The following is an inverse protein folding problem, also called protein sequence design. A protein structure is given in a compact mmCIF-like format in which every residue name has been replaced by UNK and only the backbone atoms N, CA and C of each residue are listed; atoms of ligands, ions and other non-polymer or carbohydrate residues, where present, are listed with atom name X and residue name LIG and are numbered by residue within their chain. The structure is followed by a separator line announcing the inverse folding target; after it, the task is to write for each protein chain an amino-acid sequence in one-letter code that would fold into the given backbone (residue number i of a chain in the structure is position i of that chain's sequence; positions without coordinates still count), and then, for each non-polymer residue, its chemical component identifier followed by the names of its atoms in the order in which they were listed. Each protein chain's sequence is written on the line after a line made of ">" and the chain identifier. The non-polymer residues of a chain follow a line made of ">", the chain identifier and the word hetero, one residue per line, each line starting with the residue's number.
data_IF_806614285961
#
_entry.id   IF_806614285961
#
_cell.length_a   1.000
_cell.length_b   1.000
_cell.length_c   1.000
_cell.angle_alpha   90.00
_cell.angle_beta   90.00
_cell.angle_gamma   90.00
#
_symmetry.space_group_name_H-M   'P 1'
#
loop_
_entity.id
_entity.type
_entity.pdbx_description
1 polymer ?
#
# COMPACT_ATOMS: atom_id res chain seq x y z
N UNK A 1 -5.89 -9.25 16.88
CA UNK A 1 -5.35 -7.66 17.90
C UNK A 1 -5.60 -6.62 16.76
N UNK A 2 -6.44 -5.46 17.11
CA UNK A 2 -6.63 -4.63 16.22
C UNK A 2 -5.34 -4.08 15.49
N UNK A 3 -4.78 -4.13 14.80
CA UNK A 3 -3.51 -3.94 14.00
C UNK A 3 -4.05 -1.91 13.73
N UNK A 4 -3.03 -1.36 14.77
CA UNK A 4 -3.06 0.21 14.78
C UNK A 4 -1.99 1.25 13.95
N UNK A 5 -2.62 1.54 12.87
CA UNK A 5 -1.48 2.58 12.92
C UNK A 5 -0.33 3.41 12.85
N UNK A 6 -0.71 3.93 14.33
CA UNK A 6 0.06 4.90 14.99
C UNK A 6 0.99 3.93 15.47
N UNK A 7 0.82 2.68 16.07
CA UNK A 7 1.75 1.82 16.76
C UNK A 7 2.44 1.28 15.82
N UNK A 8 2.35 1.38 14.48
CA UNK A 8 3.00 0.94 13.05
C UNK A 8 3.85 2.02 12.31
N UNK A 9 3.46 3.33 12.37
CA UNK A 9 4.25 4.29 11.84
C UNK A 9 5.25 4.86 13.53
N UNK A 10 4.93 4.86 14.66
CA UNK A 10 6.08 4.67 16.24
C UNK A 10 7.29 3.69 15.87
N UNK A 11 6.61 2.54 15.15
CA UNK A 11 8.22 1.67 15.16
C UNK A 11 8.33 2.04 13.67
N UNK A 12 8.31 2.51 13.15
CA UNK A 12 8.88 2.93 11.37
C UNK A 12 9.57 3.69 12.10
N UNK A 13 9.36 4.65 12.37
CA UNK A 13 10.20 6.05 12.80
C UNK A 13 11.31 5.72 14.28
N UNK A 14 11.08 5.07 14.89
CA UNK A 14 12.23 4.46 15.54
C UNK A 14 13.40 3.93 15.06
N UNK A 15 12.87 3.02 14.12
CA UNK A 15 14.09 2.33 12.90
C UNK A 15 14.49 2.80 12.82
N UNK A 16 13.76 3.79 11.51
CA UNK A 16 15.06 4.96 11.05
C UNK A 16 15.32 5.53 11.78
N UNK A 17 15.89 6.16 12.59
CA UNK A 17 16.32 6.77 13.59
C UNK A 17 17.63 5.98 13.98
N UNK A 18 17.57 4.67 13.76
CA UNK A 18 18.62 3.65 14.23
C UNK A 18 19.31 3.37 13.13
N UNK A 19 18.72 3.97 12.06
CA UNK A 19 20.01 3.80 11.28
C UNK A 19 20.98 4.77 10.75
N UNK A 20 22.45 4.75 10.53
CA UNK A 20 23.19 5.79 10.17
C UNK A 20 23.41 6.33 9.36
N UNK A 21 23.70 7.54 9.54
CA UNK A 21 23.76 8.41 8.31
C UNK A 21 24.73 8.18 6.97
N UNK A 22 24.31 8.33 6.26
CA UNK A 22 25.16 7.65 5.02
C UNK A 22 25.03 6.35 4.60
N UNK A 23 24.07 5.77 5.39
CA UNK A 23 24.07 4.07 5.10
C UNK A 23 22.62 4.04 4.25
N UNK A 24 22.13 3.18 3.12
CA UNK A 24 21.11 2.90 2.57
C UNK A 24 19.96 2.63 3.24
N UNK A 25 18.73 3.29 3.13
CA UNK A 25 18.09 2.72 3.77
C UNK A 25 17.56 2.12 2.77
N UNK A 26 15.88 0.82 3.83
CA UNK A 26 15.81 -0.31 3.23
C UNK A 26 14.42 -0.41 3.84
N UNK A 27 13.88 -1.57 3.48
CA UNK A 27 12.91 -1.82 3.82
C UNK A 27 12.99 -3.59 4.48
N UNK A 28 12.89 -3.49 5.81
CA UNK A 28 12.88 -5.18 6.73
C UNK A 28 11.77 -5.50 6.37
N UNK A 29 11.77 -6.41 5.29
CA UNK A 29 10.65 -6.85 4.93
C UNK A 29 10.98 -8.83 4.58
N UNK A 30 10.51 -9.74 4.84
CA UNK A 30 10.76 -11.46 4.80
C UNK A 30 10.47 -11.69 3.51
N UNK A 31 9.44 -10.47 2.47
CA UNK A 31 8.95 -11.17 1.20
C UNK A 31 9.65 -10.48 0.12
N UNK A 32 9.79 -11.16 -0.63
CA UNK A 32 10.54 -10.02 -1.87
C UNK A 32 9.29 -11.07 -3.34
N UNK A 33 8.91 -10.15 -4.17
CA UNK A 33 8.97 -10.65 -5.60
C UNK A 33 9.87 -10.33 -6.85
N UNK A 34 10.90 -9.44 -6.20
CA UNK A 34 12.44 -9.45 -7.02
C UNK A 34 13.03 -10.35 -7.71
N UNK A 35 12.75 -10.64 -9.06
CA UNK A 35 14.01 -11.52 -9.77
C UNK A 35 15.10 -11.80 -9.58
N UNK A 36 15.93 -11.03 -8.68
CA UNK A 36 17.41 -10.32 -8.25
C UNK A 36 17.54 -10.63 -6.86
N UNK A 37 19.18 -11.23 -6.81
CA UNK A 37 19.44 -11.28 -5.11
C UNK A 37 19.85 -10.21 -4.80
N UNK A 38 19.07 -9.92 -3.17
CA UNK A 38 19.60 -8.31 -2.89
C UNK A 38 21.07 -9.04 -2.14
N UNK A 39 21.92 -7.40 -2.44
CA UNK A 39 22.90 -7.79 -1.93
C UNK A 39 22.91 -7.54 -0.22
N UNK A 40 23.61 -7.92 0.15
CA UNK A 40 23.68 -8.24 1.98
C UNK A 40 23.70 -6.60 2.25
N UNK A 41 23.01 -6.27 3.05
CA UNK A 41 23.34 -5.11 4.00
C UNK A 41 23.81 -4.88 5.41
N UNK A 42 24.85 -3.82 5.65
CA UNK A 42 24.96 -4.27 6.99
C UNK A 42 24.27 -3.32 8.20
N UNK A 43 23.75 -2.49 7.60
CA UNK A 43 22.87 -1.30 8.46
C UNK A 43 21.48 -2.19 8.86
N UNK A 44 20.83 -1.39 9.79
CA UNK A 44 19.45 -2.01 10.15
C UNK A 44 18.43 -1.96 8.68
N UNK A 45 17.48 -2.26 8.44
CA UNK A 45 16.45 -2.08 7.76
C UNK A 45 15.28 -1.40 8.40
N UNK A 46 14.21 -0.52 7.41
CA UNK A 46 12.91 -0.24 8.28
C UNK A 46 12.19 -0.94 8.94
N UNK A 47 11.97 -0.91 9.71
CA UNK A 47 10.72 -1.78 10.57
C UNK A 47 9.54 -1.32 9.70
N UNK A 48 8.58 -2.56 8.88
CA UNK A 48 7.39 -2.58 8.16
C UNK A 48 6.47 -3.29 8.94
N UNK A 49 6.57 -4.06 9.88
CA UNK A 49 6.13 -5.12 10.50
C UNK A 49 4.59 -4.51 10.64
N UNK A 50 4.63 -3.50 11.55
CA UNK A 50 3.12 -2.74 11.89
C UNK A 50 1.95 -2.29 10.84
N UNK A 51 2.69 -2.34 9.39
CA UNK A 51 1.87 -1.51 8.83
C UNK A 51 1.67 -2.73 7.75
N UNK A 52 1.28 -3.84 8.42
CA UNK A 52 0.49 -4.95 7.04
C UNK A 52 -0.97 -4.87 7.37
N UNK A 53 -1.57 -3.84 8.13
CA UNK A 53 -2.85 -4.26 8.45
C UNK A 53 -3.90 -3.36 7.18
N UNK A 54 -5.35 -3.65 7.33
CA UNK A 54 -6.37 -2.67 6.87
C UNK A 54 -6.79 -2.23 8.16
N UNK A 55 -6.53 -0.84 7.97
CA UNK A 55 -7.11 -0.03 9.15
C UNK A 55 -8.57 0.39 9.26
N UNK A 56 -8.89 0.88 8.07
CA UNK A 56 -10.20 0.93 7.72
C UNK A 56 -10.84 0.74 6.80
N UNK A 57 -12.26 0.21 6.36
CA UNK A 57 -12.62 0.12 5.17
C UNK A 57 -14.04 0.98 5.23
N UNK A 58 -14.82 1.95 4.62
CA UNK A 58 -16.01 2.67 4.55
C UNK A 58 -16.42 2.15 3.51
N UNK A 59 -17.97 1.81 3.40
CA UNK A 59 -18.61 1.38 2.40
C UNK A 59 -19.26 2.50 1.52
N UNK A 60 -19.52 3.25 1.87
CA UNK A 60 -20.34 4.61 1.56
C UNK A 60 -19.68 5.78 0.38
N UNK A 61 -18.67 5.82 0.95
CA UNK A 61 -17.27 6.49 -0.02
C UNK A 61 -16.52 5.19 -0.92
N UNK A 62 -16.33 4.07 -0.33
CA UNK A 62 -16.25 3.09 -1.07
C UNK A 62 -14.26 2.65 -0.97
N UNK A 63 -13.52 3.44 0.13
CA UNK A 63 -12.51 3.43 0.70
C UNK A 63 -11.91 3.06 1.48
N UNK A 64 -10.47 2.04 1.53
CA UNK A 64 -10.26 1.68 2.59
C UNK A 64 -8.58 2.27 2.89
N UNK A 65 -8.46 2.58 4.17
CA UNK A 65 -7.05 3.04 4.80
C UNK A 65 -6.69 1.93 5.36
N UNK A 66 -5.11 1.44 4.75
CA UNK A 66 -4.38 0.53 4.56
C UNK A 66 -2.79 0.63 4.72
N UNK A 67 -2.30 -0.10 5.50
CA UNK A 67 -0.70 0.08 5.63
C UNK A 67 0.13 -0.75 3.88
N UNK A 68 1.18 0.28 4.06
CA UNK A 68 1.97 -0.51 2.75
C UNK A 68 2.43 -2.03 2.65
N UNK A 69 2.43 -2.59 3.85
CA UNK A 69 2.95 -3.92 3.60
C UNK A 69 1.67 -4.89 3.58
N UNK A 70 0.41 -4.40 3.86
CA UNK A 70 -0.86 -5.20 3.58
C UNK A 70 -0.69 -5.46 2.46
N UNK A 71 -1.13 -7.09 1.72
CA UNK A 71 -1.16 -7.44 0.92
C UNK A 71 -2.55 -7.30 -0.05
N UNK A 72 -2.49 -7.25 -1.58
CA UNK A 72 -3.74 -7.50 -1.99
C UNK A 72 -5.10 -8.41 -1.71
N UNK A 73 -4.49 -9.60 -1.09
CA UNK A 73 -5.57 -10.73 -0.43
C UNK A 73 -6.24 -10.42 0.91
N UNK A 74 -5.53 -9.95 1.68
CA UNK A 74 -6.01 -9.34 2.98
C UNK A 74 -6.90 -7.75 2.40
N UNK A 75 -6.92 -7.27 1.65
CA UNK A 75 -7.67 -5.67 1.40
C UNK A 75 -8.63 -6.49 0.83
N UNK A 76 -8.49 -7.86 -0.06
CA UNK A 76 -9.61 -7.84 -0.92
C UNK A 76 -10.89 -9.05 0.37
N UNK A 77 -9.93 -9.70 1.28
CA UNK A 77 -10.49 -10.22 2.24
C UNK A 77 -11.53 -8.97 3.25
N UNK A 78 -10.65 -8.10 3.24
CA UNK A 78 -11.59 -6.87 4.23
C UNK A 78 -12.60 -6.40 3.83
N UNK A 79 -13.07 -6.46 2.25
CA UNK A 79 -13.72 -5.27 1.36
C UNK A 79 -13.99 -6.23 1.18
N UNK A 80 -14.48 -7.69 1.16
CA UNK A 80 -15.45 -8.79 0.16
C UNK A 80 -16.57 -8.56 0.99
N UNK A 81 -16.67 -8.85 2.64
CA UNK A 81 -18.24 -8.60 3.25
C UNK A 81 -18.97 -7.23 3.32
N UNK A 82 -18.28 -6.43 2.48
CA UNK A 82 -18.90 -4.38 2.26
C UNK A 82 -19.35 -4.87 0.79
N UNK A 83 -19.25 -6.74 -0.07
CA UNK A 83 -19.41 -6.46 -1.56
C UNK A 83 -18.62 -5.41 -2.48
N UNK A 84 -17.19 -5.07 -1.84
CA UNK A 84 -16.76 -4.37 -2.40
C UNK A 84 -15.26 -5.10 -2.64
N UNK A 85 -14.00 -4.82 -3.71
CA UNK A 85 -12.74 -5.45 -4.06
C UNK A 85 -11.80 -4.19 -4.92
N UNK A 86 -10.76 -4.07 -4.59
CA UNK A 86 -9.87 -2.85 -5.27
C UNK A 86 -11.06 -3.25 -7.00
N UNK A 87 -10.06 -1.94 -7.72
CA UNK A 87 -10.41 -2.19 -9.30
C UNK A 87 -9.27 -3.41 -9.99
N UNK A 88 -7.87 -3.35 -9.54
CA UNK A 88 -6.94 -4.12 -10.17
C UNK A 88 -6.52 -4.80 -8.59
N UNK A 89 -6.41 -5.93 -8.62
CA UNK A 89 -5.87 -6.81 -7.73
C UNK A 89 -4.38 -7.70 -8.89
N UNK A 90 -3.47 -7.39 -8.76
CA UNK A 90 -2.44 -8.06 -9.06
C UNK A 90 -2.05 -9.87 -8.51
N UNK A 91 -1.40 -10.46 -9.64
CA UNK A 91 -1.97 -11.84 -9.67
C UNK A 91 -0.75 -12.61 -8.15
N UNK A 92 0.05 -12.27 -7.67
CA UNK A 92 0.89 -12.45 -6.48
C UNK A 92 0.19 -12.19 -5.23
N UNK A 93 0.27 -13.51 -4.47
CA UNK A 93 -0.29 -13.19 -3.40
C UNK A 93 0.38 -12.85 -2.12
N UNK A 94 1.77 -12.66 -2.34
CA UNK A 94 2.48 -11.89 -1.32
C UNK A 94 2.88 -10.12 -1.85
N UNK A 95 2.08 -9.94 -3.04
CA UNK A 95 2.40 -8.45 -3.42
C UNK A 95 1.60 -7.72 -2.07
N UNK A 96 2.15 -6.68 -2.08
CA UNK A 96 2.23 -5.83 -1.12
C UNK A 96 0.95 -4.14 -1.88
N UNK A 97 0.29 -3.79 -1.44
CA UNK A 97 -0.28 -2.48 -1.41
C UNK A 97 1.32 -1.31 -1.81
N UNK A 98 1.83 -1.15 -0.86
CA UNK A 98 2.87 -0.33 -1.49
C UNK A 98 3.83 -0.77 -2.61
N UNK A 99 4.56 -2.03 -2.51
CA UNK A 99 4.66 -2.44 -3.56
C UNK A 99 4.23 -2.31 -4.95
N UNK A 100 3.27 -2.74 -5.18
CA UNK A 100 2.37 -2.23 -6.66
C UNK A 100 1.93 -1.05 -6.77
N UNK A 101 1.38 0.10 -5.73
CA UNK A 101 1.71 1.55 -6.00
C UNK A 101 3.25 2.12 -6.29
N UNK A 102 4.15 1.82 -5.15
CA UNK A 102 5.74 2.15 -6.31
C UNK A 102 6.10 1.35 -7.15
N UNK A 103 5.90 0.39 -7.31
CA UNK A 103 6.67 -0.49 -8.03
C UNK A 103 6.29 -0.93 -9.61
N UNK A 104 4.91 -0.02 -9.76
CA UNK A 104 4.24 0.05 -11.08
C UNK A 104 3.27 -1.73 -11.24
N UNK A 105 2.77 -1.90 -10.22
CA UNK A 105 1.82 -3.33 -10.29
C UNK A 105 0.87 -2.94 -11.65
N UNK A 106 0.94 -4.20 -12.59
CA UNK A 106 0.36 -4.58 -13.56
C UNK A 106 -1.07 -5.32 -13.64
N UNK A 107 -1.68 -5.88 -13.68
CA UNK A 107 -3.19 -6.67 -14.26
C UNK A 107 -3.46 -6.67 -15.22
N UNK A 108 -4.54 -7.56 -16.30
CA UNK A 108 -5.32 -7.47 -17.32
C UNK A 108 -6.52 -6.52 -17.09
N UNK A 109 -7.16 -6.21 -15.84
CA UNK A 109 -8.03 -5.42 -15.30
C UNK A 109 -7.90 -4.14 -15.17
N UNK A 110 -6.43 -3.88 -15.35
CA UNK A 110 -5.60 -2.23 -15.67
C UNK A 110 -6.22 -1.93 -16.59
N UNK A 111 -6.20 -2.71 -17.98
CA UNK A 111 -6.17 -2.20 -19.40
C UNK A 111 -7.84 -1.58 -19.25
N UNK A 112 -8.82 -1.67 -18.24
CA UNK A 112 -10.14 -0.76 -18.40
C UNK A 112 -10.18 0.25 -16.79
N UNK A 113 -9.42 -0.02 -16.04
CA UNK A 113 -9.32 0.51 -14.49
C UNK A 113 -7.91 1.59 -13.79
N UNK A 114 -7.46 1.58 -15.10
CA UNK A 114 -5.71 2.21 -14.88
C UNK A 114 -4.94 1.20 -13.62
N UNK A 115 -3.74 1.75 -13.64
CA UNK A 115 -2.96 0.94 -12.74
C UNK A 115 -2.97 1.41 -11.40
N UNK A 116 -3.25 0.38 -10.34
CA UNK A 116 -2.67 0.60 -8.83
C UNK A 116 -2.61 1.71 -8.08
N UNK A 117 -1.67 2.65 -8.80
CA UNK A 117 -1.20 3.82 -8.05
C UNK A 117 -2.05 4.84 -8.82
N UNK A 118 -3.04 4.90 -9.60
CA UNK A 118 -3.72 5.71 -10.22
C UNK A 118 -5.78 5.38 -8.84
N UNK A 119 -5.80 5.08 -7.81
CA UNK A 119 -6.95 4.15 -7.52
C UNK A 119 -6.63 4.69 -5.78
N UNK A 120 -4.91 5.44 -5.98
CA UNK A 120 -4.52 5.87 -4.74
C UNK A 120 -5.24 7.34 -4.35
N UNK A 121 -5.50 7.95 -3.59
CA UNK A 121 -6.56 8.98 -3.36
C UNK A 121 -5.67 9.91 -2.05
N UNK A 122 -4.85 9.45 -0.96
CA UNK A 122 -3.28 9.94 -0.25
C UNK A 122 -2.53 8.79 0.27
N UNK A 123 -1.85 9.55 0.08
CA UNK A 123 -0.50 8.33 0.68
C UNK A 123 0.02 9.27 1.81
N UNK A 124 0.50 8.58 2.81
CA UNK A 124 1.72 9.01 4.06
C UNK A 124 3.29 7.90 3.14
N UNK A 125 4.17 9.06 3.53
CA UNK A 125 5.12 8.90 3.28
C UNK A 125 6.69 9.37 4.27
N UNK A 126 7.13 8.19 4.69
CA UNK A 126 8.43 8.76 5.22
C UNK A 126 9.59 9.57 4.57
N UNK A 127 9.34 10.39 4.68
CA UNK A 127 10.44 11.30 4.05
C UNK A 127 12.20 11.03 4.71
N UNK A 128 12.89 11.68 3.92
CA UNK A 128 14.38 11.66 4.13
C UNK A 128 14.48 12.51 5.47
N UNK A 129 13.69 13.19 5.89
CA UNK A 129 14.01 14.17 7.39
C UNK A 129 13.48 13.48 8.39
N UNK A 130 12.78 12.50 7.83
CA UNK A 130 12.66 11.35 9.32
C UNK A 130 10.95 11.70 9.74
N UNK A 131 10.51 12.58 8.56
CA UNK A 131 9.32 13.64 8.60
C UNK A 131 7.82 12.59 8.05
N UNK A 132 6.97 12.04 8.52
CA UNK A 132 5.98 11.56 7.30
C UNK A 132 5.39 12.90 7.07
N UNK A 133 4.88 12.85 5.37
CA UNK A 133 4.24 13.99 4.77
C UNK A 133 3.24 12.80 4.27
N UNK A 134 1.61 13.34 4.49
CA UNK A 134 1.06 12.84 3.29
C UNK A 134 0.55 13.59 1.59
N UNK A 135 0.98 12.75 0.71
CA UNK A 135 0.84 13.23 -0.40
C UNK A 135 -0.36 12.98 -0.84
N UNK A 136 -1.25 13.80 -1.62
CA UNK A 136 -2.14 13.95 -2.49
C UNK A 136 -2.08 14.39 -3.60
N UNK A 137 -3.13 14.21 -4.93
CA UNK A 137 -3.05 14.22 -6.37
C UNK A 137 -3.31 16.21 -6.53
N UNK A 138 -3.96 16.71 -5.64
CA UNK A 138 -3.90 18.00 -5.89
C UNK A 138 -3.23 18.87 -4.10
N UNK A 139 -2.70 18.60 -3.90
CA UNK A 139 -2.01 19.47 -2.19
C UNK A 139 -0.51 20.04 -2.64
N UNK A 140 -0.46 20.90 -1.54
CA UNK A 140 0.86 21.67 -1.53
C UNK A 140 2.14 20.89 -1.47
N UNK A 141 2.38 19.24 -1.73
CA UNK A 141 3.25 18.82 -1.44
C UNK A 141 3.29 17.69 -2.79
N UNK A 142 3.36 17.81 -3.72
CA UNK A 142 2.73 16.96 -4.81
C UNK A 142 3.91 15.82 -5.21
N UNK A 143 3.41 14.52 -4.75
CA UNK A 143 4.11 13.04 -4.64
C UNK A 143 2.77 12.32 -5.46
N UNK A 144 1.85 12.80 -6.66
CA UNK A 144 1.53 11.78 -7.06
C UNK A 144 0.34 12.45 -8.46
N UNK A 145 0.65 11.84 -9.85
CA UNK A 145 0.37 12.41 -10.95
C UNK A 145 -1.18 11.78 -11.06
N UNK A 146 -2.34 12.53 -11.11
CA UNK A 146 -3.62 11.65 -11.49
C UNK A 146 -4.15 10.84 -11.02
N UNK A 147 -5.80 10.42 -11.52
CA UNK A 147 -6.77 11.03 -10.54
C UNK A 147 -8.11 10.35 -10.92
N UNK A 148 -8.49 9.36 -10.67
CA UNK A 148 -9.73 8.50 -10.64
C UNK A 148 -10.66 8.06 -11.62
N UNK A 149 -11.13 6.89 -11.40
CA UNK A 149 -12.53 6.35 -11.86
C UNK A 149 -13.12 5.06 -11.12
N UNK A 150 -14.18 5.40 -10.96
CA UNK A 150 -15.46 4.62 -10.16
C UNK A 150 -15.53 3.27 -9.96
N UNK A 151 -15.84 2.75 -8.75
CA UNK A 151 -16.08 0.98 -8.27
C UNK A 151 -17.48 0.64 -8.59
N UNK A 152 -17.39 0.21 -10.34
CA UNK A 152 -18.90 -0.30 -10.76
C UNK A 152 -18.93 -2.00 -9.47
N UNK A 153 -19.46 -1.94 -8.68
CA UNK A 153 -20.06 -3.68 -7.88
C UNK A 153 -21.43 -3.95 -9.46
N UNK A 154 -20.76 -4.86 -9.99
CA UNK A 154 -21.96 -5.65 -10.72
C UNK A 154 -22.13 -6.08 -9.88
N UNK A 155 -23.87 -6.24 -9.24
CA UNK A 155 -24.48 -7.25 -9.27
C UNK A 155 -24.80 -8.56 -9.66
N UNK A 156 -23.99 -9.58 -9.46
CA UNK A 156 -24.40 -10.84 -10.37
C UNK A 156 -26.09 -10.97 -9.49
N UNK A 157 -26.84 -10.66 -10.72
CA UNK A 157 -28.01 -11.67 -10.88
C UNK A 157 -28.32 -13.14 -10.93
N UNK A 158 -28.08 -13.61 -10.80
CA UNK A 158 -28.67 -15.01 -10.93
C UNK A 158 -29.37 -15.14 -12.45
N UNK A 159 -29.33 -15.67 -13.52
CA UNK A 159 -30.41 -16.09 -14.35
C UNK A 159 -31.12 -16.84 -13.74
N UNK A 160 -32.19 -16.70 -13.83
CA UNK A 160 -33.43 -17.96 -13.65
C UNK A 160 -33.26 -18.75 -14.99
#
# INVERSE_FOLDING_TARGET
>A
MAVDYATGLFRLADSYRRIPAGEPVRLAKRTSNLFRQRAKAAAPGLDVSGLSGVFDVDPRSRTAQVGGMCTYEDLVAATLPHGLSPFVVPQLKTITIGGAVTGMGVESASFRNGLPHESVLEIDVLTPAGEVVTARPSGSTAICTSAFRTLTARSATPRG
#
